data_IF_388210690076
#
_entry.id   IF_388210690076
#
_cell.length_a   1.000
_cell.length_b   1.000
_cell.length_c   1.000
_cell.angle_alpha   90.00
_cell.angle_beta   90.00
_cell.angle_gamma   90.00
#
_symmetry.space_group_name_H-M   'P 1'
#
loop_
_entity.id
_entity.type
_entity.pdbx_description
1 polymer ?
#
# COMPACT_ATOMS: atom_id res chain seq x y z
N UNK A 1 -26.52 -32.98 18.86
CA UNK A 1 -25.74 -31.76 19.77
C UNK A 1 -24.48 -31.58 19.65
N UNK A 2 -23.89 -32.74 19.88
CA UNK A 2 -22.26 -32.78 20.01
C UNK A 2 -21.79 -32.39 18.49
N UNK A 3 -22.33 -33.44 17.34
CA UNK A 3 -21.76 -33.19 16.13
C UNK A 3 -22.57 -31.85 15.42
N UNK A 4 -23.05 -30.75 15.77
CA UNK A 4 -23.77 -29.66 15.66
C UNK A 4 -22.29 -28.53 15.75
N UNK A 5 -21.82 -29.01 17.52
CA UNK A 5 -21.15 -28.05 17.59
C UNK A 5 -19.81 -27.95 17.33
N UNK A 6 -19.28 -29.53 17.01
CA UNK A 6 -17.95 -29.71 15.94
C UNK A 6 -17.92 -29.03 14.76
N UNK A 7 -19.30 -29.14 13.81
CA UNK A 7 -19.58 -28.44 13.12
C UNK A 7 -18.94 -27.51 13.00
N UNK A 8 -19.79 -26.35 13.47
CA UNK A 8 -20.03 -24.88 14.11
C UNK A 8 -18.96 -24.93 13.91
N UNK A 9 -17.88 -25.42 15.25
CA UNK A 9 -16.31 -24.68 15.70
C UNK A 9 -15.22 -25.38 14.29
N UNK A 10 -15.51 -26.15 13.48
CA UNK A 10 -14.64 -26.23 12.47
C UNK A 10 -14.87 -25.04 11.43
N UNK A 11 -16.03 -24.44 11.54
CA UNK A 11 -16.82 -23.57 10.61
C UNK A 11 -16.18 -22.55 10.93
N UNK A 12 -16.30 -22.18 12.27
CA UNK A 12 -15.42 -20.81 12.46
C UNK A 12 -13.57 -20.71 12.46
N UNK A 13 -13.38 -22.11 12.58
CA UNK A 13 -11.76 -22.01 12.55
C UNK A 13 -11.10 -22.09 10.94
N UNK A 14 -12.03 -22.37 10.82
CA UNK A 14 -11.65 -22.42 8.39
C UNK A 14 -12.28 -20.99 8.28
N UNK A 15 -13.29 -19.86 8.90
CA UNK A 15 -13.11 -18.64 8.60
C UNK A 15 -12.37 -17.62 9.16
N UNK A 16 -11.61 -17.76 10.38
CA UNK A 16 -10.69 -17.73 10.85
C UNK A 16 -8.93 -17.42 10.02
N UNK A 17 -8.54 -18.65 9.47
CA UNK A 17 -7.59 -18.74 9.09
C UNK A 17 -7.26 -17.70 7.58
N UNK A 18 -8.37 -17.66 6.95
CA UNK A 18 -8.85 -16.68 6.03
C UNK A 18 -8.40 -15.31 6.38
N UNK A 19 -8.76 -14.65 7.18
CA UNK A 19 -8.92 -13.19 7.64
C UNK A 19 -7.11 -12.99 7.73
N UNK A 20 -5.95 -13.67 7.91
CA UNK A 20 -4.87 -13.75 8.37
C UNK A 20 -4.45 -13.33 7.04
N UNK A 21 -4.76 -13.40 5.57
CA UNK A 21 -3.71 -13.20 4.49
C UNK A 21 -3.92 -11.92 4.15
N UNK A 22 -5.54 -11.49 4.67
CA UNK A 22 -5.99 -9.82 4.49
C UNK A 22 -4.77 -8.70 4.68
N UNK A 23 -4.10 -8.99 4.97
CA UNK A 23 -2.82 -7.98 5.44
C UNK A 23 -1.38 -7.74 5.22
N UNK A 24 -1.68 -8.56 3.61
CA UNK A 24 -0.75 -8.21 2.29
C UNK A 24 -1.09 -6.63 2.10
N UNK A 25 -0.72 -5.78 2.63
CA UNK A 25 -0.52 -4.37 2.37
C UNK A 25 -0.78 -4.80 0.83
N UNK A 26 -2.24 -3.93 0.27
CA UNK A 26 -2.50 -3.82 -1.25
C UNK A 26 -2.06 -2.11 -1.69
N UNK A 27 -1.47 -2.17 -2.09
CA UNK A 27 -0.58 -0.96 -2.69
C UNK A 27 1.14 -0.76 -3.33
N UNK A 28 1.51 -2.08 -2.94
CA UNK A 28 3.25 -1.60 -3.94
C UNK A 28 2.76 -2.57 -5.04
N UNK A 29 2.19 -2.17 -5.85
CA UNK A 29 2.44 -2.51 -7.04
C UNK A 29 3.92 -2.46 -7.62
N UNK A 30 4.26 -3.14 -8.79
CA UNK A 30 5.46 -3.13 -9.27
C UNK A 30 6.21 -2.16 -9.02
N UNK A 31 7.81 -2.20 -7.96
CA UNK A 31 8.50 -0.91 -7.49
C UNK A 31 9.23 -0.48 -8.74
N UNK A 32 9.33 0.42 -8.95
CA UNK A 32 10.11 1.26 -9.83
C UNK A 32 11.55 2.02 -9.14
N UNK A 33 12.38 2.04 -9.54
CA UNK A 33 13.09 3.13 -8.41
C UNK A 33 12.68 4.52 -8.37
N UNK A 34 13.39 5.04 -7.18
CA UNK A 34 13.07 6.27 -6.50
C UNK A 34 11.94 6.37 -5.10
N UNK A 35 11.15 7.28 -4.90
CA UNK A 35 10.37 7.56 -3.84
C UNK A 35 8.95 8.60 -4.28
N UNK A 36 8.26 8.33 -3.64
CA UNK A 36 6.65 9.30 -3.97
C UNK A 36 7.48 10.46 -3.11
N UNK A 37 7.18 11.95 -3.77
CA UNK A 37 6.84 12.85 -3.02
C UNK A 37 6.36 12.71 -1.87
N UNK A 38 6.66 13.82 -0.97
CA UNK A 38 6.34 14.26 -0.01
C UNK A 38 5.03 14.72 0.23
N UNK A 39 3.64 14.23 0.57
CA UNK A 39 2.93 15.08 0.78
C UNK A 39 2.79 16.44 1.92
N UNK A 40 2.23 17.39 1.90
CA UNK A 40 1.97 17.91 3.31
C UNK A 40 0.84 17.08 4.05
N UNK A 41 0.86 17.33 5.44
CA UNK A 41 0.33 16.88 6.80
C UNK A 41 -1.24 16.98 6.36
N UNK A 42 -1.63 15.86 6.59
CA UNK A 42 -3.57 16.47 6.12
C UNK A 42 -4.35 16.65 4.78
N UNK A 43 -3.15 16.33 3.77
CA UNK A 43 -3.26 16.68 2.47
C UNK A 43 -4.43 15.34 2.16
N UNK A 44 -5.45 15.55 1.92
CA UNK A 44 -6.55 15.01 1.21
C UNK A 44 -7.01 15.15 -0.02
N UNK A 45 -6.09 13.95 -1.05
CA UNK A 45 -6.62 14.28 -2.29
C UNK A 45 -8.06 13.18 -2.90
N UNK A 46 -8.27 13.94 -4.21
CA UNK A 46 -9.25 12.98 -4.53
C UNK A 46 -9.43 12.01 -4.75
N UNK A 47 -10.81 10.95 -3.43
CA UNK A 47 -10.40 9.75 -3.19
C UNK A 47 -11.16 8.78 -5.01
N UNK A 48 -9.85 9.19 -5.63
CA UNK A 48 -10.36 7.69 -6.57
C UNK A 48 -8.72 7.11 -7.20
N UNK A 49 -9.06 6.69 -7.42
CA UNK A 49 -7.72 5.21 -8.13
C UNK A 49 -7.21 5.27 -9.53
N UNK A 50 -6.04 6.26 -9.62
CA UNK A 50 -5.88 6.75 -10.85
C UNK A 50 -4.63 5.41 -11.65
N UNK A 51 -4.49 5.18 -10.84
CA UNK A 51 -3.05 3.81 -10.89
C UNK A 51 -2.93 3.00 -9.85
N UNK A 52 -3.05 1.47 -10.18
CA UNK A 52 -2.97 0.22 -9.09
C UNK A 52 -1.25 0.07 -8.87
N UNK A 53 -0.34 0.62 -9.65
CA UNK A 53 1.21 0.59 -9.37
C UNK A 53 1.55 1.33 -10.32
N UNK A 54 2.83 1.19 -10.01
CA UNK A 54 4.43 2.20 -10.68
C UNK A 54 4.31 1.90 -12.46
N UNK A 55 4.29 0.55 -12.67
CA UNK A 55 3.84 0.18 -13.96
C UNK A 55 2.20 1.00 -14.87
N UNK A 56 1.34 1.26 -14.23
CA UNK A 56 0.41 2.08 -14.19
C UNK A 56 0.84 3.76 -15.12
N UNK A 57 1.90 3.95 -14.56
CA UNK A 57 2.01 5.33 -14.78
C UNK A 57 3.14 4.89 -15.65
N UNK A 58 3.39 6.58 -16.82
CA UNK A 58 4.52 7.07 -17.33
C UNK A 58 5.66 6.26 -17.30
N UNK A 59 6.58 5.84 -17.55
CA UNK A 59 8.19 5.86 -17.52
C UNK A 59 8.92 7.28 -16.67
N UNK A 60 9.09 7.01 -15.68
CA UNK A 60 9.75 7.61 -14.46
C UNK A 60 8.93 8.57 -13.58
N UNK A 61 7.63 7.84 -13.48
CA UNK A 61 6.74 8.38 -12.74
C UNK A 61 5.56 6.89 -11.67
N UNK A 62 5.81 7.06 -10.32
CA UNK A 62 5.16 6.25 -9.37
C UNK A 62 4.07 6.37 -9.14
N UNK A 63 3.36 5.30 -8.79
CA UNK A 63 1.60 5.63 -8.22
C UNK A 63 1.96 5.76 -6.41
N UNK A 64 1.05 6.83 -6.43
CA UNK A 64 1.49 7.30 -4.73
C UNK A 64 0.16 7.74 -4.31
N UNK A 65 -0.15 7.34 -3.46
CA UNK A 65 -0.74 8.17 -2.61
C UNK A 65 -0.88 9.31 -2.02
N UNK A 66 -2.58 9.93 -2.51
CA UNK A 66 -2.90 11.64 -2.24
C UNK A 66 -3.37 12.13 -0.98
N UNK A 67 -3.72 10.87 -0.08
CA UNK A 67 -4.38 11.08 1.21
C UNK A 67 -5.34 10.16 0.75
N UNK A 68 -6.01 9.86 -0.02
CA UNK A 68 -7.15 9.02 0.15
C UNK A 68 -7.29 8.09 -1.25
N UNK A 69 -6.92 7.87 -2.50
CA UNK A 69 -6.51 7.28 -3.71
C UNK A 69 -5.22 7.31 -4.10
N UNK A 70 -4.54 7.18 -5.23
CA UNK A 70 -3.93 7.01 -5.91
C UNK A 70 -3.81 7.33 -7.25
N UNK A 71 -2.48 8.23 -7.70
CA UNK A 71 -2.26 9.55 -8.37
C UNK A 71 -0.76 8.78 -8.96
N UNK A 72 -0.43 9.16 -10.53
CA UNK A 72 0.73 9.18 -11.02
C UNK A 72 1.75 10.17 -10.19
N UNK A 73 3.03 10.19 -9.76
CA UNK A 73 3.57 11.44 -9.21
C UNK A 73 5.03 11.10 -9.89
N UNK A 74 5.63 12.24 -10.39
CA UNK A 74 7.06 11.76 -10.84
C UNK A 74 8.07 11.56 -9.52
N UNK A 75 9.03 10.50 -9.56
CA UNK A 75 9.57 9.86 -9.09
C UNK A 75 11.04 11.03 -8.01
N UNK A 76 10.99 10.83 -6.71
CA UNK A 76 12.20 11.63 -6.29
C UNK A 76 13.32 10.44 -6.04
N UNK A 77 14.58 10.74 -6.44
CA UNK A 77 15.78 10.37 -5.92
C UNK A 77 16.34 10.65 -4.50
N UNK A 78 16.59 10.83 -3.27
CA UNK A 78 17.32 10.86 -2.48
C UNK A 78 18.80 10.31 -2.70
N UNK A 79 19.36 11.56 -2.97
CA UNK A 79 20.92 10.68 -2.50
C UNK A 79 21.33 9.90 -1.38
N UNK A 80 21.61 8.72 -1.40
CA UNK A 80 21.88 8.76 0.20
C UNK A 80 23.41 9.38 0.39
N UNK A 81 23.26 10.41 1.39
CA UNK A 81 24.81 10.78 2.16
C UNK A 81 24.82 9.47 3.38
N UNK A 82 25.84 8.91 3.59
CA UNK A 82 26.56 7.48 4.70
C UNK A 82 25.93 7.87 6.26
N UNK A 83 25.34 8.15 6.41
CA UNK A 83 24.70 8.25 7.80
C UNK A 83 23.06 8.84 8.08
N UNK A 84 22.81 7.48 8.31
CA UNK A 84 20.90 7.04 8.49
C UNK A 84 20.53 8.41 9.50
N UNK A 85 20.16 9.39 8.94
CA UNK A 85 19.12 10.08 9.54
C UNK A 85 18.41 10.84 8.28
N UNK A 86 17.08 10.30 8.04
CA UNK A 86 16.23 11.59 6.48
C UNK A 86 15.86 12.20 7.24
N UNK A 87 17.28 13.49 6.43
CA UNK A 87 16.46 14.75 7.14
C UNK A 87 15.51 15.22 5.79
N UNK A 88 14.38 15.59 5.84
CA UNK A 88 13.61 16.14 5.00
C UNK A 88 13.26 17.62 5.07
N UNK A 89 13.97 18.91 4.21
CA UNK A 89 14.33 19.88 4.45
C UNK A 89 12.92 20.53 4.22
#
# INVERSE_FOLDING_TARGET
MKTVTVFVLLAFVVMGLEVAWAQKSPGKGRQRPGFCPELPKGTVGICVERCSGDDSCPVGMKCCSNGCGHVCKGAVFKKVGSGGRVKVN
#
